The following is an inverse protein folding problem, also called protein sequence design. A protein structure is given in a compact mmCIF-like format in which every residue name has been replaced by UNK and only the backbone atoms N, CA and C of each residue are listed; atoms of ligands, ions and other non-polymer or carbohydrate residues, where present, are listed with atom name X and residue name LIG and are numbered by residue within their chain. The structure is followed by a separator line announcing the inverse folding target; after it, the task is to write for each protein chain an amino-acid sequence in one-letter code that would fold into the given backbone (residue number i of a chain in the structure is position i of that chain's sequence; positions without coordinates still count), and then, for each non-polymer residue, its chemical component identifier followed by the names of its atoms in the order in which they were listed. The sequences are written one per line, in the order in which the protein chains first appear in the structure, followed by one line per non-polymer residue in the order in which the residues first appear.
data_IF_525538764081
#
_entry.id   IF_525538764081
#
_cell.length_a   1.000
_cell.length_b   1.000
_cell.length_c   1.000
_cell.angle_alpha   90.00
_cell.angle_beta   90.00
_cell.angle_gamma   90.00
#
_symmetry.space_group_name_H-M   'P 1'
#
loop_
_entity.id
_entity.type
_entity.pdbx_description
1 polymer ?
#
# COMPACT_ATOMS: atom_id res chain seq x y z
N UNK A 1 -0.21 -11.99 -9.36
CA UNK A 1 -0.81 -12.32 -10.30
C UNK A 1 -1.55 -11.45 -11.08
N UNK A 2 -1.24 -11.26 -12.66
CA UNK A 2 -1.89 -10.21 -13.40
C UNK A 2 -3.19 -11.49 -14.39
N UNK A 3 -4.40 -11.29 -14.10
CA UNK A 3 -5.35 -11.98 -14.75
C UNK A 3 -5.62 -11.82 -15.97
N UNK A 4 -5.64 -12.08 -16.94
CA UNK A 4 -6.37 -11.56 -18.16
C UNK A 4 -7.56 -12.46 -18.75
N UNK A 5 -8.39 -11.33 -19.36
CA UNK A 5 -9.74 -11.88 -19.85
C UNK A 5 -9.96 -12.72 -21.15
N UNK A 6 -8.43 -13.02 -21.96
CA UNK A 6 -8.33 -13.82 -22.85
C UNK A 6 -8.41 -14.95 -22.60
N UNK A 7 -8.92 -16.06 -23.89
CA UNK A 7 -8.53 -17.50 -23.79
C UNK A 7 -7.01 -18.33 -23.31
N UNK A 8 -6.13 -17.11 -23.91
CA UNK A 8 -4.89 -17.41 -23.79
C UNK A 8 -3.86 -16.70 -23.06
N UNK A 9 -3.09 -17.38 -22.37
CA UNK A 9 -2.06 -16.78 -21.36
C UNK A 9 -0.79 -15.66 -22.07
N UNK A 10 -0.73 -14.85 -21.89
CA UNK A 10 -0.18 -13.68 -22.57
C UNK A 10 1.11 -13.30 -21.54
N UNK A 11 2.36 -12.31 -22.68
CA UNK A 11 3.50 -12.08 -21.67
C UNK A 11 2.89 -10.60 -21.14
N UNK A 12 3.73 -10.53 -20.05
CA UNK A 12 3.31 -9.63 -19.18
C UNK A 12 4.30 -8.33 -18.49
N UNK A 13 4.32 -7.52 -18.55
CA UNK A 13 5.65 -6.65 -18.12
C UNK A 13 5.17 -5.89 -17.17
N UNK A 14 5.78 -5.61 -15.89
CA UNK A 14 5.67 -4.80 -14.53
C UNK A 14 6.95 -4.01 -14.53
N UNK A 15 6.66 -2.70 -14.45
CA UNK A 15 7.36 -1.67 -14.35
C UNK A 15 7.63 -1.21 -13.06
N UNK A 16 8.68 -0.82 -12.47
CA UNK A 16 8.84 -1.00 -10.80
C UNK A 16 9.32 0.76 -10.82
N UNK A 17 8.55 1.76 -10.57
CA UNK A 17 9.52 2.66 -10.24
C UNK A 17 10.60 3.24 -9.41
N UNK A 18 11.61 3.47 -9.22
CA UNK A 18 12.42 3.90 -8.06
C UNK A 18 12.21 4.94 -7.03
N UNK A 19 12.35 4.33 -6.12
CA UNK A 19 12.24 5.35 -4.81
C UNK A 19 12.23 6.96 -4.86
N UNK A 20 12.85 7.23 -6.03
CA UNK A 20 13.06 8.77 -6.17
C UNK A 20 12.55 9.25 -7.74
N UNK A 21 11.53 8.31 -8.44
CA UNK A 21 10.41 8.60 -9.88
C UNK A 21 12.12 8.51 -10.73
N UNK A 22 12.80 8.41 -10.80
CA UNK A 22 13.90 8.71 -11.74
C UNK A 22 13.73 7.68 -12.88
N UNK A 23 13.52 6.66 -12.42
CA UNK A 23 14.21 5.26 -13.01
C UNK A 23 13.23 4.30 -12.57
N UNK A 24 12.66 3.26 -14.01
CA UNK A 24 11.89 2.27 -13.34
C UNK A 24 12.44 0.60 -14.15
N UNK A 25 12.37 -0.40 -13.40
CA UNK A 25 12.96 -1.48 -13.50
C UNK A 25 11.54 -2.32 -14.08
N UNK A 26 12.35 -3.48 -15.54
CA UNK A 26 11.46 -4.33 -15.97
C UNK A 26 11.21 -5.74 -15.21
N UNK A 27 10.13 -6.27 -14.81
CA UNK A 27 10.09 -7.55 -14.37
C UNK A 27 9.10 -8.40 -15.54
N UNK A 28 9.43 -9.42 -16.15
CA UNK A 28 8.48 -10.21 -17.27
C UNK A 28 7.64 -11.31 -16.97
N UNK A 29 6.70 -11.61 -16.96
CA UNK A 29 5.92 -12.78 -16.76
C UNK A 29 4.79 -13.13 -17.64
N UNK A 30 3.72 -13.85 -17.84
CA UNK A 30 2.88 -14.53 -17.89
C UNK A 30 1.28 -14.05 -17.30
N UNK A 31 0.14 -13.55 -18.33
CA UNK A 31 -1.20 -13.78 -17.66
C UNK A 31 -1.67 -15.14 -16.90
N UNK A 32 -2.24 -14.75 -15.96
CA UNK A 32 -2.75 -16.23 -14.88
C UNK A 32 -2.19 -16.87 -14.65
N UNK A 33 -0.54 -16.74 -14.65
CA UNK A 33 0.39 -17.56 -13.61
C UNK A 33 0.80 -16.63 -12.34
N UNK A 34 1.03 -17.34 -11.72
CA UNK A 34 1.75 -16.41 -10.58
C UNK A 34 3.48 -16.74 -11.07
N UNK A 35 4.11 -15.56 -10.76
CA UNK A 35 5.66 -15.30 -10.95
C UNK A 35 6.29 -14.35 -9.88
N UNK A 36 7.28 -14.66 -9.31
CA UNK A 36 8.11 -13.61 -8.62
C UNK A 36 8.87 -12.83 -8.81
N UNK A 37 9.25 -12.09 -8.50
CA UNK A 37 10.51 -10.91 -8.74
C UNK A 37 11.27 -10.43 -7.60
N UNK A 38 12.16 -10.05 -7.84
CA UNK A 38 12.57 -9.42 -6.57
C UNK A 38 13.30 -8.03 -6.72
N UNK A 39 13.11 -7.12 -5.79
CA UNK A 39 13.34 -5.59 -5.73
C UNK A 39 14.45 -5.59 -5.27
N UNK A 40 15.61 -5.25 -5.54
CA UNK A 40 17.15 -5.03 -4.88
C UNK A 40 17.01 -4.11 -3.88
N UNK A 41 17.22 -3.96 -2.35
CA UNK A 41 17.64 -3.21 -1.13
C UNK A 41 16.06 -2.19 -1.37
N UNK A 42 14.95 -2.33 -1.56
CA UNK A 42 13.59 -1.48 -1.48
C UNK A 42 13.75 -0.47 -0.43
N UNK A 43 13.71 0.96 0.03
CA UNK A 43 13.62 1.76 1.15
C UNK A 43 12.22 1.31 1.36
N UNK A 44 12.22 0.93 2.44
CA UNK A 44 10.82 0.18 3.40
C UNK A 44 9.99 1.27 3.81
N UNK A 45 8.75 1.04 3.65
CA UNK A 45 7.93 2.36 4.41
C UNK A 45 7.88 1.99 5.70
N UNK A 46 7.31 2.85 6.10
CA UNK A 46 6.79 3.33 7.50
C UNK A 46 6.32 4.63 7.74
N UNK A 47 5.07 4.56 8.67
CA UNK A 47 4.02 6.05 9.08
C UNK A 47 5.04 7.34 8.87
N UNK A 48 6.59 7.30 9.39
CA UNK A 48 7.20 8.41 9.26
C UNK A 48 8.09 8.68 7.88
N UNK A 49 8.41 7.87 7.14
CA UNK A 49 8.81 7.48 5.81
C UNK A 49 7.84 6.26 5.10
N UNK A 50 6.44 7.50 4.58
CA UNK A 50 5.64 6.48 3.91
C UNK A 50 6.35 5.92 1.92
N UNK A 51 7.18 5.60 1.77
CA UNK A 51 7.94 5.21 0.43
C UNK A 51 7.27 3.93 0.08
N UNK A 52 6.43 5.12 -1.37
CA UNK A 52 5.92 4.08 -2.33
C UNK A 52 6.60 4.19 -3.71
N UNK A 53 6.82 3.47 -4.38
CA UNK A 53 7.17 2.76 -5.65
C UNK A 53 5.49 2.37 -6.86
N UNK A 54 5.84 3.81 -7.64
CA UNK A 54 5.15 3.30 -9.12
C UNK A 54 5.51 1.91 -9.57
N UNK A 55 4.53 1.53 -9.86
CA UNK A 55 3.72 0.30 -10.44
C UNK A 55 2.59 0.30 -11.84
N UNK A 56 3.69 -0.21 -13.18
CA UNK A 56 2.70 -0.03 -14.23
C UNK A 56 2.80 -1.31 -14.21
N UNK A 57 1.46 -1.84 -14.67
CA UNK A 57 1.44 -3.47 -15.52
C UNK A 57 0.97 -3.45 -16.90
N UNK A 58 1.76 -3.87 -17.71
CA UNK A 58 1.29 -3.87 -18.94
C UNK A 58 1.17 -5.33 -19.75
N UNK A 59 0.01 -5.21 -20.12
CA UNK A 59 -0.29 -6.67 -20.96
C UNK A 59 -0.77 -6.17 -22.61
N UNK A 60 -0.11 -6.30 -23.58
CA UNK A 60 -0.64 -6.34 -24.83
C UNK A 60 -0.52 -4.51 -24.85
N UNK A 61 -1.48 -4.20 -25.33
CA UNK A 61 -1.69 -2.54 -25.69
C UNK A 61 -2.57 -1.97 -24.09
N UNK A 62 -2.92 -2.81 -23.25
CA UNK A 62 -3.06 -2.51 -22.18
C UNK A 62 -2.18 -1.91 -20.99
N UNK A 63 -2.58 -0.85 -20.36
CA UNK A 63 -1.81 -0.74 -19.40
C UNK A 63 -2.38 0.29 -18.02
N UNK A 64 -2.25 -0.61 -17.14
CA UNK A 64 -2.62 -0.09 -15.58
C UNK A 64 -1.52 0.51 -14.77
N UNK A 65 -2.03 1.58 -14.29
CA UNK A 65 -0.82 2.47 -13.13
C UNK A 65 -1.23 2.14 -11.90
N UNK A 66 -0.38 1.57 -10.93
CA UNK A 66 -0.74 1.21 -9.31
C UNK A 66 0.43 2.00 -8.12
N UNK A 67 0.47 1.43 -7.68
CA UNK A 67 2.11 1.99 -6.34
C UNK A 67 1.93 0.68 -5.43
N UNK A 68 3.31 0.46 -5.14
CA UNK A 68 3.07 -0.26 -3.97
C UNK A 68 3.96 -0.15 -2.51
N UNK A 69 4.23 -0.30 -1.72
CA UNK A 69 5.03 -0.16 -0.15
C UNK A 69 5.84 -1.24 -0.15
N UNK A 70 6.95 -1.48 0.51
CA UNK A 70 7.87 -2.42 0.89
C UNK A 70 7.43 -2.52 2.72
N UNK A 71 7.05 -3.65 2.76
CA UNK A 71 7.36 -3.61 4.29
C UNK A 71 7.03 -5.29 4.62
N UNK A 72 7.07 -5.61 5.86
CA UNK A 72 6.75 -6.40 6.62
C UNK A 72 6.20 -6.57 7.74
N UNK A 73 5.01 -7.24 8.03
CA UNK A 73 4.44 -7.54 9.67
C UNK A 73 4.92 -8.81 10.04
N UNK A 74 5.07 -8.46 11.17
CA UNK A 74 5.44 -9.86 11.93
C UNK A 74 5.31 -9.60 13.60
N UNK A 75 5.28 -11.30 14.37
CA UNK A 75 5.37 -10.81 15.71
C UNK A 75 6.48 -11.19 16.20
N UNK A 76 7.29 -10.85 17.47
CA UNK A 76 8.44 -10.98 17.94
C UNK A 76 8.31 -11.05 19.22
N UNK A 77 9.55 -11.61 20.09
CA UNK A 77 9.39 -11.02 21.49
C UNK A 77 10.47 -10.05 21.69
N UNK A 78 9.86 -8.99 22.60
CA UNK A 78 10.42 -7.53 23.11
C UNK A 78 10.71 -7.10 24.18
N UNK A 79 11.14 -7.02 25.15
CA UNK A 79 11.48 -7.12 26.90
C UNK A 79 10.92 -7.98 27.28
N UNK A 80 10.57 -9.85 26.56
CA UNK A 80 10.09 -10.75 27.51
C UNK A 80 8.37 -10.74 27.04
N UNK A 81 7.46 -9.75 26.04
CA UNK A 81 6.43 -10.50 25.52
C UNK A 81 6.64 -9.98 24.05
N UNK A 82 5.42 -11.29 24.09
CA UNK A 82 4.96 -11.36 22.15
C UNK A 82 4.24 -9.92 21.84
N UNK A 83 4.88 -8.91 21.17
CA UNK A 83 4.66 -7.93 20.06
C UNK A 83 4.45 -7.51 18.99
N UNK A 84 4.18 -7.06 18.19
CA UNK A 84 3.95 -6.98 16.91
C UNK A 84 5.19 -6.46 16.02
N UNK A 85 5.35 -6.44 14.83
CA UNK A 85 6.86 -5.81 14.50
C UNK A 85 6.60 -5.14 12.89
N UNK A 86 7.21 -4.27 12.45
CA UNK A 86 7.03 -3.53 11.85
C UNK A 86 8.60 -3.19 11.00
N UNK A 87 8.74 -3.82 10.14
CA UNK A 87 9.77 -4.21 9.45
C UNK A 87 11.07 -4.70 10.41
N UNK A 88 10.49 -5.59 10.96
CA UNK A 88 11.45 -6.77 12.04
C UNK A 88 11.40 -5.49 13.24
N UNK A 89 11.19 -4.20 13.62
CA UNK A 89 11.06 -3.99 14.34
C UNK A 89 10.11 -3.13 15.58
N UNK A 90 9.77 -3.36 16.77
CA UNK A 90 9.15 -3.02 17.42
C UNK A 90 8.04 -1.15 17.46
N UNK A 91 6.61 -1.13 17.10
CA UNK A 91 6.57 -0.12 16.74
C UNK A 91 5.12 0.19 17.80
N UNK A 92 5.02 0.85 18.84
CA UNK A 92 3.80 0.82 19.06
C UNK A 92 3.06 1.78 18.79
N UNK A 93 1.90 0.82 18.54
CA UNK A 93 0.82 1.32 17.46
C UNK A 93 -0.59 1.61 18.21
N UNK A 94 -0.21 3.68 18.13
CA UNK A 94 -1.42 4.17 18.69
C UNK A 94 -2.28 4.64 17.66
N UNK A 95 -3.25 4.58 17.43
CA UNK A 95 -4.48 4.69 16.81
C UNK A 95 -5.74 4.65 17.23
N UNK A 96 -6.57 5.28 16.28
CA UNK A 96 -7.98 5.08 16.36
C UNK A 96 -8.76 4.69 15.64
N UNK A 97 -9.88 3.77 15.42
CA UNK A 97 -10.71 3.78 14.55
C UNK A 97 -11.80 4.63 13.48
N UNK A 98 -11.49 4.22 12.72
CA UNK A 98 -12.50 4.67 11.65
C UNK A 98 -13.87 3.96 11.00
N UNK A 99 -14.51 4.06 11.61
CA UNK A 99 -16.23 3.48 11.01
C UNK A 99 -16.34 4.14 9.53
N UNK A 100 -16.09 5.71 8.96
CA UNK A 100 -15.93 5.98 7.56
C UNK A 100 -17.46 6.53 7.49
N UNK A 101 -17.69 6.84 9.01
CA UNK A 101 -19.11 7.86 8.85
C UNK A 101 -19.02 9.35 8.59
N UNK A 102 -19.46 9.87 7.79
CA UNK A 102 -19.71 11.14 7.61
C UNK A 102 -21.42 12.16 7.95
N UNK A 103 -21.07 13.44 8.55
CA UNK A 103 -21.89 13.79 8.74
C UNK A 103 -23.33 14.32 7.50
N UNK A 104 -23.16 14.26 6.52
CA UNK A 104 -23.38 14.69 5.14
C UNK A 104 -23.99 13.14 4.31
N UNK A 105 -22.52 12.22 4.14
CA UNK A 105 -22.87 11.39 3.27
C UNK A 105 -23.01 10.23 4.20
N UNK A 106 -23.30 10.04 4.78
CA UNK A 106 -23.16 8.44 5.90
C UNK A 106 -21.75 7.60 5.81
N UNK A 107 -21.88 6.89 4.28
CA UNK A 107 -20.76 6.03 4.07
C UNK A 107 -20.08 6.86 2.87
N UNK A 108 -20.50 8.37 2.32
CA UNK A 108 -19.84 8.33 1.12
C UNK A 108 -18.75 9.85 1.84
N UNK A 109 -17.69 10.02 2.14
CA UNK A 109 -16.99 10.92 1.83
C UNK A 109 -17.48 12.51 0.80
N UNK A 110 -17.40 13.32 2.07
CA UNK A 110 -18.16 14.80 0.63
C UNK A 110 -17.24 15.13 -0.37
N UNK A 111 -15.93 14.86 0.03
CA UNK A 111 -14.52 14.72 -0.80
C UNK A 111 -13.24 14.41 0.07
N UNK A 112 -12.37 14.06 -1.89
CA UNK A 112 -10.99 13.37 -1.10
C UNK A 112 -10.46 14.39 -0.30
N UNK A 113 -10.47 15.92 -0.55
CA UNK A 113 -9.87 16.35 0.83
C UNK A 113 -10.42 16.19 2.27
N UNK A 114 -11.53 16.27 2.28
CA UNK A 114 -11.59 15.78 3.45
C UNK A 114 -11.54 14.34 4.20
N UNK A 115 -11.36 13.02 3.54
CA UNK A 115 -10.58 12.36 3.72
C UNK A 115 -9.25 12.24 4.37
N UNK A 116 -8.27 13.46 3.35
CA UNK A 116 -6.96 13.52 3.70
C UNK A 116 -6.83 14.55 4.51
N UNK A 117 -7.45 15.37 5.06
CA UNK A 117 -7.56 16.16 6.03
C UNK A 117 -7.52 15.28 7.58
N UNK A 118 -8.87 14.34 7.58
CA UNK A 118 -8.87 13.56 8.72
C UNK A 118 -7.58 12.86 9.14
N UNK A 119 -7.10 12.26 8.12
CA UNK A 119 -5.53 11.83 8.11
C UNK A 119 -4.37 12.39 8.50
N UNK A 120 -4.16 13.67 7.70
CA UNK A 120 -3.42 14.30 8.73
C UNK A 120 -3.86 14.94 9.80
N UNK A 121 -4.63 15.06 10.19
CA UNK A 121 -4.94 15.82 11.75
C UNK A 121 -4.90 14.18 12.37
N UNK A 122 -5.38 13.56 12.50
CA UNK A 122 -4.61 12.39 13.66
C UNK A 122 -2.48 12.15 13.23
N UNK A 123 -2.38 12.46 12.11
CA UNK A 123 -0.84 12.27 12.08
C UNK A 123 -0.42 12.96 12.83
N UNK A 124 -0.83 14.31 12.64
CA UNK A 124 -0.10 15.92 13.47
C UNK A 124 -0.38 15.67 15.19
N UNK A 125 -1.82 15.06 15.58
CA UNK A 125 -1.66 14.48 16.99
C UNK A 125 -1.27 13.07 17.50
N UNK A 126 -0.09 12.65 16.53
CA UNK A 126 1.09 11.72 16.68
C UNK A 126 0.57 10.61 16.91
N UNK A 127 -0.95 9.82 16.16
CA UNK A 127 -0.98 8.75 15.35
C UNK A 127 -0.19 8.54 14.40
N UNK A 128 -0.28 6.91 14.19
CA UNK A 128 0.46 6.34 13.62
C UNK A 128 -0.12 5.10 13.09
N UNK A 129 -1.61 5.10 13.38
CA UNK A 129 -1.96 4.10 12.87
C UNK A 129 -4.03 3.96 12.82
N UNK A 130 -4.28 3.69 11.88
CA UNK A 130 -5.64 3.30 11.74
C UNK A 130 -6.32 2.47 11.56
N UNK A 131 -6.93 2.03 12.35
CA UNK A 131 -8.49 0.73 12.19
C UNK A 131 -9.08 0.96 11.01
N UNK A 132 -9.56 1.14 10.00
CA UNK A 132 -10.23 0.86 8.98
C UNK A 132 -11.21 -0.12 9.02
N UNK A 133 -12.20 0.10 10.02
CA UNK A 133 -14.01 -0.99 10.48
C UNK A 133 -15.12 -0.88 8.88
N UNK A 134 -15.16 -2.20 9.07
CA UNK A 134 -16.85 -1.99 7.69
C UNK A 134 -16.23 -1.39 6.76
N UNK A 135 -15.74 -0.77 6.09
CA UNK A 135 -15.40 0.12 4.38
C UNK A 135 -13.80 -0.13 3.97
N UNK A 136 -13.72 -0.88 3.07
CA UNK A 136 -12.03 -0.53 2.68
C UNK A 136 -12.17 0.82 1.59
N UNK A 137 -11.98 1.87 1.96
CA UNK A 137 -11.80 3.00 0.86
C UNK A 137 -10.42 2.51 0.53
N UNK A 138 -10.25 2.01 -0.78
CA UNK A 138 -8.98 1.30 -1.52
C UNK A 138 -8.13 2.15 -1.99
N UNK A 139 -7.74 3.69 -1.34
CA UNK A 139 -6.72 4.35 -2.20
C UNK A 139 -5.88 5.46 -1.04
N UNK A 140 -6.16 5.90 0.41
CA UNK A 140 -5.77 6.56 0.61
C UNK A 140 -5.34 6.19 1.98
N UNK A 141 -4.95 4.57 2.12
CA UNK A 141 -4.22 3.69 3.77
C UNK A 141 -2.90 3.73 3.37
N UNK A 142 -2.39 3.80 2.16
CA UNK A 142 -0.77 3.93 2.02
C UNK A 142 0.03 4.84 1.91
N UNK A 143 -0.87 5.99 1.67
CA UNK A 143 -0.36 7.41 1.12
C UNK A 143 0.21 8.35 2.50
N UNK A 144 -0.71 8.08 3.56
CA UNK A 144 -0.66 9.38 4.94
C UNK A 144 -0.47 8.11 5.62
#
# INVERSE_FOLDING_TARGET
MVYSSGESQSPVQILVGSANGSSATAYNGTSDVPFQFTVPSPKLWSPDSPTLYNLTVILGTDQVTSYTGFRTISKGVVGGVVRPLLNGEFIFMFGTLDQGFWPDGLYTPPSRDAMVYDLEVLKSLGFNMLRKHVSCNELLCLKY
#
